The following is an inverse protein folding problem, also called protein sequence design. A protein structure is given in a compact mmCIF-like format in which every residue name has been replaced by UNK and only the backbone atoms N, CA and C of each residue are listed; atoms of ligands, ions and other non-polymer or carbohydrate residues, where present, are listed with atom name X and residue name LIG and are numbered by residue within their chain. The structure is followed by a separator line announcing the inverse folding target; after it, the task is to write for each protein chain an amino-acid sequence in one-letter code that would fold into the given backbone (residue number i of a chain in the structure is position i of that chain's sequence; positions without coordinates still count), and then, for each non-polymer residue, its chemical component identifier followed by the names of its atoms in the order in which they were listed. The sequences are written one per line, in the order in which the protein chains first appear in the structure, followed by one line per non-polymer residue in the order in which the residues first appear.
data_IF_864020559893
#
_entry.id   IF_864020559893
#
_cell.length_a   1.000
_cell.length_b   1.000
_cell.length_c   1.000
_cell.angle_alpha   90.00
_cell.angle_beta   90.00
_cell.angle_gamma   90.00
#
_symmetry.space_group_name_H-M   'P 1'
#
loop_
_entity.id
_entity.type
_entity.pdbx_description
1 polymer ?
#
# COMPACT_ATOMS: atom_id res chain seq x y z
N UNK A 1 14.05 -7.78 -19.12
CA UNK A 1 12.71 -6.99 -19.85
C UNK A 1 11.84 -7.82 -20.21
N UNK A 2 10.91 -8.21 -20.11
CA UNK A 2 9.98 -8.62 -21.02
C UNK A 2 8.99 -7.77 -22.09
N UNK A 3 9.08 -8.39 -23.28
CA UNK A 3 8.36 -7.85 -24.06
C UNK A 3 6.97 -8.18 -24.41
N UNK A 4 6.34 -7.16 -24.01
CA UNK A 4 4.47 -6.63 -23.96
C UNK A 4 3.68 -6.94 -22.67
N UNK A 5 4.90 -6.71 -21.68
CA UNK A 5 4.48 -6.28 -20.21
C UNK A 5 4.58 -4.76 -19.83
N UNK A 6 3.89 -4.65 -18.84
CA UNK A 6 3.64 -2.93 -18.07
C UNK A 6 4.63 -2.45 -17.68
N UNK A 7 5.48 -1.53 -18.10
CA UNK A 7 6.91 -0.74 -17.28
C UNK A 7 5.87 0.23 -16.61
N UNK A 8 6.19 0.42 -15.18
CA UNK A 8 5.58 0.87 -14.04
C UNK A 8 6.00 2.02 -14.25
N UNK A 9 6.08 3.35 -14.07
CA UNK A 9 5.99 4.25 -14.82
C UNK A 9 7.28 5.32 -13.29
N UNK A 10 7.55 6.29 -13.42
CA UNK A 10 8.19 7.01 -12.25
C UNK A 10 7.58 7.32 -11.33
N UNK A 11 6.90 6.72 -10.34
CA UNK A 11 5.86 7.69 -9.98
C UNK A 11 6.36 7.88 -8.03
N UNK A 12 6.45 8.26 -7.38
CA UNK A 12 6.74 9.40 -6.21
C UNK A 12 5.78 9.06 -5.19
N UNK A 13 6.13 8.94 -3.62
CA UNK A 13 4.95 8.84 -2.47
C UNK A 13 3.63 10.29 -2.75
N UNK A 14 2.67 9.62 -2.17
CA UNK A 14 1.29 10.97 -2.48
C UNK A 14 2.02 11.38 -1.23
N UNK A 15 0.85 12.46 -0.46
CA UNK A 15 0.87 12.88 0.54
C UNK A 15 -0.69 12.18 1.22
N UNK A 16 -0.13 11.32 2.34
CA UNK A 16 -1.87 11.04 2.95
C UNK A 16 -2.11 11.78 3.99
N UNK A 17 -3.47 11.79 4.53
CA UNK A 17 -3.70 12.37 6.02
C UNK A 17 -2.90 11.67 6.75
N UNK A 18 -2.94 12.52 7.97
CA UNK A 18 -1.48 12.53 8.93
C UNK A 18 -1.97 11.01 9.55
N UNK A 19 -3.19 10.56 10.08
CA UNK A 19 -3.54 9.34 10.75
C UNK A 19 -3.16 8.18 9.77
N UNK A 20 -3.84 8.25 8.62
CA UNK A 20 -3.17 7.45 7.93
C UNK A 20 -1.61 6.75 7.55
N UNK A 21 -1.04 8.10 7.55
CA UNK A 21 0.31 7.49 7.67
C UNK A 21 0.63 6.85 8.43
N UNK A 22 0.44 7.63 9.56
CA UNK A 22 1.56 6.83 10.75
C UNK A 22 0.37 5.52 11.13
N UNK A 23 -0.89 4.98 10.81
CA UNK A 23 -1.19 3.48 10.95
C UNK A 23 -0.42 3.06 9.59
N UNK A 24 -0.23 3.24 8.29
CA UNK A 24 0.32 2.69 7.40
C UNK A 24 1.80 2.35 7.67
N UNK A 25 2.58 3.04 8.52
CA UNK A 25 3.75 2.59 9.12
C UNK A 25 3.52 1.76 10.12
N UNK A 26 2.61 2.26 11.32
CA UNK A 26 1.91 0.85 11.75
C UNK A 26 1.96 -0.17 11.11
N UNK A 27 1.26 -0.51 10.11
CA UNK A 27 0.44 -1.69 9.80
C UNK A 27 1.82 -2.37 9.20
N UNK A 28 2.92 -2.01 8.11
CA UNK A 28 3.87 -2.30 7.65
C UNK A 28 5.09 -2.69 8.63
N UNK A 29 5.04 -2.16 9.89
CA UNK A 29 5.93 -2.40 10.70
C UNK A 29 6.52 -3.63 10.52
N UNK A 30 7.84 -4.25 10.54
CA UNK A 30 8.61 -5.55 11.12
C UNK A 30 7.96 -6.38 9.29
N UNK A 31 7.07 -5.97 8.82
CA UNK A 31 6.87 -7.01 7.31
C UNK A 31 8.65 -6.32 5.94
N UNK A 32 9.26 -7.70 6.13
CA UNK A 32 10.62 -7.69 5.13
C UNK A 32 10.33 -7.98 3.57
N UNK A 33 10.58 -7.88 2.91
CA UNK A 33 11.31 -8.53 1.14
C UNK A 33 10.49 -7.63 0.60
N UNK A 34 9.85 -6.78 0.95
CA UNK A 34 9.25 -5.81 0.03
C UNK A 34 8.92 -4.25 0.75
N UNK A 35 8.67 -3.33 -0.43
CA UNK A 35 8.96 -1.93 -0.04
C UNK A 35 7.53 -1.29 -0.60
N UNK A 36 6.68 -0.80 0.00
CA UNK A 36 5.57 -0.36 -0.34
C UNK A 36 5.91 1.08 -0.29
N UNK A 37 5.72 1.94 -1.25
CA UNK A 37 5.63 3.45 -1.14
C UNK A 37 3.52 3.64 -1.69
N UNK A 38 3.09 4.56 -0.83
CA UNK A 38 1.83 4.88 -1.14
C UNK A 38 1.99 5.80 -2.10
N UNK A 39 1.15 5.74 -3.13
CA UNK A 39 1.42 6.73 -4.53
C UNK A 39 -0.36 7.31 -4.60
N UNK A 40 -1.39 6.82 -4.22
CA UNK A 40 -2.50 7.31 -3.80
C UNK A 40 -3.71 7.06 -2.91
N UNK A 41 -3.84 7.78 -2.07
CA UNK A 41 -5.32 8.07 -1.33
C UNK A 41 -6.60 7.79 -2.01
N UNK A 42 -7.31 6.59 -1.84
CA UNK A 42 -7.64 6.81 -2.92
C UNK A 42 -9.91 6.70 -1.96
N UNK A 43 -9.38 6.30 -0.87
CA UNK A 43 -10.64 6.89 -0.15
C UNK A 43 -11.27 5.97 0.97
N UNK A 44 -12.08 6.16 1.93
CA UNK A 44 -12.29 5.12 2.94
C UNK A 44 -14.40 4.39 2.91
N UNK A 45 -14.03 3.49 3.49
CA UNK A 45 -15.24 3.18 4.15
C UNK A 45 -15.61 2.68 5.60
N UNK A 46 -16.46 3.28 6.04
CA UNK A 46 -16.97 2.96 6.97
C UNK A 46 -17.55 1.47 7.41
N UNK A 47 -17.18 0.93 8.63
CA UNK A 47 -17.70 -0.54 8.89
C UNK A 47 -17.98 -0.67 10.05
N UNK A 48 -17.13 -1.78 11.02
CA UNK A 48 -16.72 -1.89 12.22
C UNK A 48 -15.53 -0.67 12.79
N UNK A 49 -15.46 0.12 12.35
CA UNK A 49 -14.41 0.80 12.20
C UNK A 49 -13.99 1.67 10.78
N UNK A 50 -13.11 1.77 10.39
CA UNK A 50 -12.88 2.24 9.34
C UNK A 50 -11.82 1.69 8.28
N UNK A 51 -12.22 1.34 7.08
CA UNK A 51 -11.30 0.80 5.71
C UNK A 51 -11.04 2.11 5.26
N UNK A 52 -9.26 2.02 5.10
CA UNK A 52 -8.87 2.73 4.23
C UNK A 52 -8.14 2.43 2.43
N UNK A 53 -8.35 2.85 1.91
CA UNK A 53 -7.47 2.17 0.33
C UNK A 53 -6.99 3.18 -0.07
N UNK A 54 -5.79 2.72 -0.20
CA UNK A 54 -4.20 3.41 -0.60
C UNK A 54 -4.05 2.68 -2.11
N UNK A 55 -3.48 3.38 -2.88
CA UNK A 55 -2.23 2.72 -4.09
C UNK A 55 -1.33 2.90 -3.53
N UNK A 56 -0.10 1.25 -4.02
CA UNK A 56 1.48 1.48 -3.59
C UNK A 56 1.96 1.14 -4.80
N UNK A 57 2.74 1.78 -5.33
CA UNK A 57 3.96 1.43 -5.36
C UNK A 57 5.18 -0.01 -4.69
N UNK A 58 4.70 -1.03 -5.27
CA UNK A 58 5.36 -2.54 -4.44
C UNK A 58 6.69 -2.43 -5.27
N UNK A 59 7.80 -2.82 -4.34
CA UNK A 59 8.84 -2.69 -5.02
C UNK A 59 9.31 -4.51 -3.94
N UNK A 60 9.30 -5.61 -4.65
CA UNK A 60 9.61 -6.80 -4.23
C UNK A 60 11.12 -7.00 -4.02
N UNK A 61 12.03 -7.12 -2.74
CA UNK A 61 13.62 -7.14 -2.48
C UNK A 61 13.56 -8.79 -3.20
N UNK A 62 14.70 -8.89 -3.91
CA UNK A 62 15.37 -10.35 -4.29
C UNK A 62 16.68 -9.79 -5.64
N UNK A 63 17.05 -11.21 -5.79
CA UNK A 63 18.20 -11.50 -7.06
C UNK A 63 17.46 -10.27 -8.09
N UNK A 64 15.83 -10.60 -8.62
CA UNK A 64 15.60 -9.71 -9.18
C UNK A 64 14.30 -8.92 -8.71
N UNK A 65 14.58 -7.38 -8.48
CA UNK A 65 13.47 -6.73 -8.02
C UNK A 65 12.83 -6.60 -9.07
N UNK A 66 11.17 -6.79 -8.63
CA UNK A 66 9.92 -6.82 -9.53
C UNK A 66 9.20 -5.56 -8.86
N UNK A 67 8.63 -4.53 -9.79
CA UNK A 67 7.59 -3.88 -9.64
C UNK A 67 5.74 -3.92 -9.99
N UNK A 68 5.48 -3.67 -9.26
CA UNK A 68 3.88 -3.71 -9.05
C UNK A 68 3.05 -2.31 -8.46
N UNK A 69 1.88 -2.64 -9.11
CA UNK A 69 1.16 -1.41 -8.64
C UNK A 69 0.30 -2.29 -7.64
N UNK A 70 -0.30 -2.20 -6.45
CA UNK A 70 -0.83 -2.97 -5.60
C UNK A 70 -2.02 -2.04 -4.74
N UNK A 71 -3.32 -2.04 -4.85
CA UNK A 71 -4.48 -1.37 -4.04
C UNK A 71 -4.36 -2.35 -2.65
N UNK A 72 -3.90 -1.74 -1.36
CA UNK A 72 -3.90 -2.17 -0.40
C UNK A 72 -4.81 -1.10 0.53
N UNK A 73 -5.49 -2.28 1.63
CA UNK A 73 -6.75 -1.62 2.03
C UNK A 73 -6.29 -1.91 3.72
N UNK A 74 -6.13 -0.83 4.31
CA UNK A 74 -6.12 -0.41 6.09
C UNK A 74 -7.03 -0.57 6.66
N UNK A 75 -7.29 -1.34 7.83
CA UNK A 75 -8.80 -1.26 8.41
C UNK A 75 -8.30 -0.87 9.59
N UNK A 76 -8.75 0.34 10.17
CA UNK A 76 -8.60 1.02 11.59
C UNK A 76 -10.03 0.36 12.68
N UNK A 77 -9.45 -0.10 13.50
CA UNK A 77 -10.96 -0.84 14.54
C UNK A 77 -11.42 0.64 15.43
N UNK A 78 -12.19 0.13 15.87
CA UNK A 78 -12.81 1.09 17.22
C UNK A 78 -11.78 1.91 17.99
N UNK A 79 -10.64 0.98 18.30
CA UNK A 79 -9.40 1.37 19.73
C UNK A 79 -8.37 2.25 18.60
N UNK A 80 -8.61 2.26 17.41
CA UNK A 80 -7.52 3.39 16.34
C UNK A 80 -6.41 2.51 15.61
N UNK A 81 -6.61 1.26 16.16
CA UNK A 81 -5.52 0.53 15.53
C UNK A 81 -5.22 0.41 14.29
N UNK A 82 -3.94 -0.03 13.30
CA UNK A 82 -4.58 -0.26 11.86
C UNK A 82 -3.61 -1.70 11.54
N UNK A 83 -4.40 -2.57 10.35
CA UNK A 83 -3.74 -3.52 10.21
C UNK A 83 -4.27 -3.96 8.34
N UNK A 84 -3.53 -4.22 8.19
CA UNK A 84 -3.60 -4.79 6.57
C UNK A 84 -4.44 -5.85 6.29
N UNK A 85 -5.44 -5.49 5.30
CA UNK A 85 -6.75 -6.72 5.12
C UNK A 85 -6.29 -7.29 4.31
N UNK A 86 -5.84 -6.37 3.11
CA UNK A 86 -6.01 -6.81 2.25
C UNK A 86 -4.51 -6.62 0.96
N UNK A 87 -4.50 -7.03 -0.09
CA UNK A 87 -3.54 -6.07 -0.69
C UNK A 87 -3.83 -7.34 -2.17
N UNK A 88 -3.86 -6.09 -3.22
CA UNK A 88 -4.09 -6.84 -4.47
C UNK A 88 -3.32 -5.93 -5.89
N UNK A 89 -2.73 -6.55 -6.56
CA UNK A 89 -1.68 -6.56 -7.41
C UNK A 89 -2.72 -6.05 -8.37
N UNK A 90 -2.29 -4.80 -9.16
CA UNK A 90 -3.64 -4.40 -9.97
C UNK A 90 -2.88 -4.08 -11.26
N UNK A 91 -1.15 -4.07 -11.25
CA UNK A 91 -0.34 -3.75 -12.53
C UNK A 91 0.79 -4.70 -12.55
#
# INVERSE_FOLDING_TARGET
MMVGGWKIADIGACELPQKIAAGFKEAFNGMVGAKYIPVLYCGYQIVRGTNHAVICKLTQEGNNEMEHIAKVILSEDLDGKFQIIKIEIIL
#
